data_IF_480249309634
#
_entry.id   IF_480249309634
#
_cell.length_a   1.000
_cell.length_b   1.000
_cell.length_c   1.000
_cell.angle_alpha   90.00
_cell.angle_beta   90.00
_cell.angle_gamma   90.00
#
_symmetry.space_group_name_H-M   'P 1'
#
loop_
_entity.id
_entity.type
_entity.pdbx_description
1 polymer ?
#
# COMPACT_ATOMS: atom_id res chain seq x y z
N UNK A 1 12.24 -21.00 -13.81
CA UNK A 1 11.17 -20.48 -14.40
C UNK A 1 12.00 -19.73 -15.13
N UNK A 2 10.98 -19.07 -15.91
CA UNK A 2 11.43 -18.40 -17.35
C UNK A 2 12.21 -17.01 -17.02
N UNK A 3 13.36 -16.49 -17.39
CA UNK A 3 13.43 -15.14 -17.41
C UNK A 3 12.71 -14.35 -18.34
N UNK A 4 11.92 -14.86 -19.45
CA UNK A 4 11.37 -14.52 -20.50
C UNK A 4 9.99 -13.90 -19.96
N UNK A 5 9.86 -14.36 -18.64
CA UNK A 5 8.39 -14.19 -18.08
C UNK A 5 8.53 -12.88 -17.26
N UNK A 6 9.80 -13.09 -16.54
CA UNK A 6 10.26 -11.65 -15.95
C UNK A 6 10.38 -10.25 -16.78
N UNK A 7 11.36 -10.57 -18.00
CA UNK A 7 11.01 -10.00 -19.08
C UNK A 7 9.98 -9.18 -19.51
N UNK A 8 9.16 -9.84 -19.83
CA UNK A 8 7.55 -9.50 -20.23
C UNK A 8 7.03 -9.04 -19.39
N UNK A 9 6.75 -9.12 -18.18
CA UNK A 9 6.27 -8.23 -16.26
C UNK A 9 7.42 -6.81 -16.53
N UNK A 10 8.04 -6.90 -16.99
CA UNK A 10 9.00 -5.27 -16.68
C UNK A 10 8.68 -4.75 -17.99
N UNK A 11 8.23 -5.00 -19.24
CA UNK A 11 8.02 -4.36 -20.42
C UNK A 11 6.48 -3.64 -20.17
N UNK A 12 5.78 -5.03 -19.60
CA UNK A 12 4.30 -4.35 -19.40
C UNK A 12 3.75 -3.33 -18.03
N UNK A 13 4.98 -3.65 -17.50
CA UNK A 13 4.83 -2.36 -16.11
C UNK A 13 5.59 -1.26 -16.96
N UNK A 14 6.69 -1.36 -17.45
CA UNK A 14 7.04 0.08 -18.04
C UNK A 14 6.06 0.69 -19.26
N UNK A 15 5.47 0.02 -20.14
CA UNK A 15 4.36 0.67 -21.15
C UNK A 15 3.38 1.24 -20.24
N UNK A 16 2.92 0.49 -19.43
CA UNK A 16 1.87 1.05 -18.15
C UNK A 16 1.91 2.34 -18.05
N UNK A 17 3.06 2.49 -17.33
CA UNK A 17 3.80 4.12 -17.16
C UNK A 17 3.94 5.02 -18.13
N UNK A 18 4.77 4.08 -19.20
CA UNK A 18 5.05 5.19 -20.28
C UNK A 18 3.76 5.92 -21.30
N UNK A 19 2.55 4.72 -21.37
CA UNK A 19 1.55 5.27 -21.84
C UNK A 19 0.07 6.01 -20.88
N UNK A 20 0.83 5.97 -20.07
CA UNK A 20 0.04 6.53 -18.73
C UNK A 20 -0.30 8.38 -18.85
N UNK A 21 -1.12 8.58 -19.21
CA UNK A 21 -2.36 9.92 -19.00
C UNK A 21 -1.09 11.19 -17.61
N UNK A 22 -0.96 9.95 -16.85
CA UNK A 22 -0.23 10.85 -15.72
C UNK A 22 0.86 11.61 -16.31
N UNK A 23 1.58 10.65 -16.86
CA UNK A 23 3.33 11.12 -17.45
C UNK A 23 3.26 11.78 -18.81
N UNK A 24 3.79 13.50 -18.41
CA UNK A 24 4.13 14.08 -19.58
C UNK A 24 5.41 13.51 -19.58
N UNK A 25 5.73 13.66 -21.34
CA UNK A 25 7.20 13.59 -21.96
C UNK A 25 7.99 14.93 -21.15
N UNK A 26 9.35 14.60 -20.44
CA UNK A 26 10.02 15.93 -19.86
C UNK A 26 10.33 16.89 -21.25
N UNK A 27 10.34 18.06 -20.93
CA UNK A 27 10.72 18.76 -22.19
C UNK A 27 11.65 20.08 -20.88
N UNK A 28 12.81 20.52 -21.83
CA UNK A 28 13.72 21.36 -20.99
C UNK A 28 13.25 22.69 -20.45
N UNK A 29 11.45 23.35 -20.85
CA UNK A 29 10.97 24.10 -20.56
C UNK A 29 10.60 23.84 -18.79
N UNK A 30 10.12 22.50 -19.08
CA UNK A 30 10.35 21.86 -17.62
C UNK A 30 10.98 22.17 -16.31
N UNK A 31 12.52 22.27 -16.46
CA UNK A 31 13.46 22.58 -15.88
C UNK A 31 12.92 23.02 -14.17
N UNK A 32 12.83 23.90 -14.57
CA UNK A 32 12.14 24.77 -13.16
C UNK A 32 11.28 24.41 -11.97
N UNK A 33 10.13 24.05 -13.15
CA UNK A 33 8.92 23.27 -12.54
C UNK A 33 9.08 21.86 -11.64
N UNK A 34 10.52 21.51 -12.00
CA UNK A 34 10.85 20.12 -11.79
C UNK A 34 12.02 19.94 -10.50
N UNK A 35 12.66 21.19 -10.17
CA UNK A 35 13.68 21.47 -9.47
C UNK A 35 12.85 22.41 -8.20
N UNK A 36 11.83 23.01 -8.71
CA UNK A 36 10.81 23.59 -7.74
C UNK A 36 9.58 22.24 -7.11
N UNK A 37 9.61 21.61 -7.87
CA UNK A 37 9.00 20.76 -7.08
C UNK A 37 9.75 19.20 -6.04
N UNK A 38 10.78 19.09 -6.83
CA UNK A 38 11.85 18.19 -5.90
C UNK A 38 12.12 19.09 -4.29
N UNK A 39 12.31 20.78 -4.14
CA UNK A 39 12.68 21.87 -3.80
C UNK A 39 11.62 21.68 -2.46
N UNK A 40 10.31 21.51 -3.22
CA UNK A 40 9.43 21.58 -1.99
C UNK A 40 9.03 20.29 -1.55
N UNK A 41 9.43 19.07 -1.64
CA UNK A 41 9.25 17.89 -1.48
C UNK A 41 10.83 17.84 -0.53
N UNK A 42 11.94 18.31 -0.61
CA UNK A 42 12.80 18.49 0.21
C UNK A 42 12.67 19.27 1.64
N UNK A 43 11.51 20.28 1.32
CA UNK A 43 11.67 21.42 2.23
C UNK A 43 10.52 20.60 3.23
N UNK A 44 9.79 19.79 3.11
CA UNK A 44 9.16 18.77 3.99
C UNK A 44 9.02 17.96 4.58
N UNK A 45 10.21 17.68 4.39
CA UNK A 45 10.88 16.34 5.02
C UNK A 45 11.49 16.66 6.50
N UNK A 46 11.62 17.61 6.11
CA UNK A 46 12.10 18.42 7.83
C UNK A 46 11.17 18.04 9.56
N UNK A 47 9.94 18.16 9.51
CA UNK A 47 9.20 18.47 10.19
C UNK A 47 7.41 17.63 10.33
N UNK A 48 7.03 17.10 8.90
CA UNK A 48 5.67 16.79 9.19
C UNK A 48 5.91 15.08 8.80
N UNK A 49 5.07 14.73 9.22
CA UNK A 49 4.83 12.89 8.75
C UNK A 49 4.66 12.70 6.95
N UNK A 50 4.77 11.86 6.31
CA UNK A 50 4.35 11.95 4.85
C UNK A 50 3.08 11.92 4.30
N UNK A 51 2.11 12.77 4.66
CA UNK A 51 0.82 12.81 4.58
C UNK A 51 0.04 13.37 3.38
N UNK A 52 0.72 13.74 2.12
CA UNK A 52 0.37 13.56 0.77
C UNK A 52 0.68 12.67 -0.47
N UNK A 53 0.30 11.79 -0.31
CA UNK A 53 -0.21 11.02 -1.26
C UNK A 53 -1.46 11.52 -2.15
N UNK A 54 -0.65 12.69 -2.92
CA UNK A 54 -1.89 13.28 -3.99
C UNK A 54 -1.82 12.98 -4.94
N UNK A 55 -1.36 11.03 -5.05
CA UNK A 55 -1.64 10.98 -6.40
C UNK A 55 -2.34 9.61 -6.34
N UNK A 56 -3.32 9.54 -7.43
CA UNK A 56 -4.55 8.65 -7.18
C UNK A 56 -3.60 7.08 -7.41
N UNK A 57 -3.51 6.16 -6.78
CA UNK A 57 -2.73 5.35 -6.45
C UNK A 57 -4.17 4.13 -7.42
N UNK A 58 -3.62 3.60 -7.91
CA UNK A 58 -4.34 2.73 -8.96
C UNK A 58 -3.54 1.42 -9.27
N UNK A 59 -3.90 0.28 -8.74
CA UNK A 59 -3.76 -1.25 -9.16
C UNK A 59 -2.92 -1.61 -10.52
N UNK A 60 -1.90 -2.37 -11.03
CA UNK A 60 -1.58 -2.75 -11.60
C UNK A 60 -2.26 -3.64 -12.32
N UNK A 61 -2.17 -3.98 -13.72
CA UNK A 61 -3.24 -5.15 -14.01
C UNK A 61 -2.88 -7.10 -13.22
N UNK A 62 -1.73 -6.73 -13.27
CA UNK A 62 -1.59 -8.19 -12.67
C UNK A 62 -1.97 -8.05 -11.02
N UNK A 63 -1.94 -7.15 -10.69
CA UNK A 63 -2.21 -7.01 -8.94
C UNK A 63 -3.84 -6.89 -8.84
N UNK A 64 -4.63 -6.27 -10.23
CA UNK A 64 -5.69 -6.41 -10.30
C UNK A 64 -6.55 -7.97 -10.53
N UNK A 65 -5.50 -8.80 -11.09
CA UNK A 65 -5.87 -10.24 -11.23
C UNK A 65 -5.77 -11.01 -9.97
N UNK A 66 -4.56 -10.63 -9.15
CA UNK A 66 -4.72 -11.48 -7.59
C UNK A 66 -5.81 -10.88 -7.06
N UNK A 67 -6.17 -9.44 -6.86
CA UNK A 67 -7.04 -8.81 -6.34
C UNK A 67 -8.64 -9.30 -6.61
N UNK A 68 -8.84 -10.18 -7.43
CA UNK A 68 -9.90 -10.80 -8.64
C UNK A 68 -9.90 -12.42 -8.00
N UNK A 69 -8.69 -12.55 -8.04
CA UNK A 69 -8.74 -14.06 -7.52
C UNK A 69 -9.38 -14.11 -5.81
N UNK A 70 -8.41 -12.82 -4.55
CA UNK A 70 -8.85 -13.27 -3.36
C UNK A 70 -10.84 -12.99 -2.87
N UNK A 71 -11.06 -12.29 -4.53
CA UNK A 71 -12.19 -12.15 -3.79
C UNK A 71 -13.36 -13.18 -5.03
N UNK A 72 -13.03 -14.00 -5.68
CA UNK A 72 -13.39 -15.31 -5.56
C UNK A 72 -13.32 -16.42 -5.07
N UNK A 73 -11.85 -16.30 -3.99
CA UNK A 73 -11.97 -17.28 -2.86
C UNK A 73 -13.27 -16.69 -1.96
N UNK A 74 -12.95 -15.42 -1.48
CA UNK A 74 -13.72 -15.19 -0.50
C UNK A 74 -15.47 -15.69 -0.27
N UNK A 75 -16.02 -15.17 -2.22
CA UNK A 75 -17.59 -14.64 -2.05
C UNK A 75 -17.69 -16.24 -2.82
N UNK A 76 -16.98 -17.03 -3.70
CA UNK A 76 -17.31 -18.10 -4.45
C UNK A 76 -16.78 -19.52 -3.27
N UNK A 77 -15.69 -19.74 -3.07
CA UNK A 77 -15.05 -20.62 -2.22
C UNK A 77 -15.47 -20.51 -1.19
N UNK A 78 -15.96 -19.38 -0.28
CA UNK A 78 -15.49 -19.05 1.04
C UNK A 78 -14.96 -19.59 1.95
N UNK A 79 -13.90 -19.29 1.38
CA UNK A 79 -12.40 -19.08 1.84
C UNK A 79 -11.64 -17.87 2.33
N UNK A 80 -11.26 -17.76 3.61
CA UNK A 80 -11.06 -16.52 3.81
C UNK A 80 -9.28 -16.44 4.08
N UNK A 81 -8.82 -17.87 4.00
CA UNK A 81 -7.63 -17.75 4.31
C UNK A 81 -6.35 -18.09 3.09
N UNK A 82 -5.65 -16.92 2.44
CA UNK A 82 -5.17 -17.05 1.28
C UNK A 82 -3.66 -16.44 1.61
N UNK A 83 -2.72 -17.47 0.40
CA UNK A 83 -1.21 -16.98 0.56
C UNK A 83 -0.97 -16.20 -0.86
N UNK A 84 -0.27 -15.13 -0.54
CA UNK A 84 0.29 -14.44 -2.07
C UNK A 84 1.34 -14.33 -2.01
N UNK A 85 2.16 -14.93 -2.95
CA UNK A 85 3.31 -15.66 -3.26
C UNK A 85 3.98 -14.01 -4.46
N UNK A 86 4.33 -13.09 -4.02
CA UNK A 86 5.14 -12.17 -5.17
C UNK A 86 6.35 -12.00 -4.68
N UNK A 87 6.99 -11.01 -5.93
CA UNK A 87 8.29 -11.23 -5.71
C UNK A 87 8.43 -9.48 -4.93
N UNK A 88 9.68 -9.11 -4.51
CA UNK A 88 10.23 -8.23 -3.83
C UNK A 88 9.83 -6.98 -4.72
N UNK A 89 9.25 -5.96 -4.50
CA UNK A 89 9.42 -4.70 -5.50
C UNK A 89 7.70 -4.58 -6.18
N UNK A 90 7.22 -6.18 -5.96
CA UNK A 90 5.83 -6.08 -7.14
C UNK A 90 4.57 -5.13 -6.04
N UNK A 91 4.25 -4.59 -4.64
CA UNK A 91 3.46 -3.93 -4.24
C UNK A 91 2.97 -4.99 -3.60
N UNK A 92 3.28 -5.84 -2.51
CA UNK A 92 2.75 -6.79 -2.00
C UNK A 92 1.95 -6.05 -0.83
N UNK A 93 2.59 -4.79 -0.39
CA UNK A 93 1.22 -4.20 0.74
C UNK A 93 0.41 -3.22 -0.44
N UNK A 94 0.62 -3.24 -1.82
CA UNK A 94 -0.31 -2.35 -2.08
C UNK A 94 -1.90 -3.14 -2.89
N UNK A 95 -1.12 -4.19 -2.91
CA UNK A 95 -2.17 -5.36 -3.17
C UNK A 95 -2.95 -5.54 -1.54
N UNK A 96 -2.12 -5.43 -0.44
CA UNK A 96 -2.87 -5.87 0.99
C UNK A 96 -4.17 -5.01 0.69
N UNK A 97 -3.62 -3.45 0.83
CA UNK A 97 -4.19 -2.62 1.03
C UNK A 97 -5.64 -1.96 -0.12
N UNK A 98 -5.42 -2.27 -1.26
CA UNK A 98 -6.68 -2.67 -2.40
C UNK A 98 -7.67 -3.64 -2.10
N UNK A 99 -7.14 -4.82 -1.39
CA UNK A 99 -7.76 -5.94 -1.08
C UNK A 99 -8.90 -5.27 0.65
N UNK A 100 -8.13 -5.02 0.82
CA UNK A 100 -8.55 -4.81 2.71
C UNK A 100 -10.09 -3.23 1.92
N UNK A 101 -9.69 -2.56 0.81
CA UNK A 101 -10.51 -1.65 0.76
C UNK A 101 -12.12 -2.31 -0.09
N UNK A 102 -11.54 -3.05 -1.04
CA UNK A 102 -12.73 -3.92 -1.69
C UNK A 102 -13.83 -4.31 -0.35
N UNK A 103 -13.01 -4.86 0.74
CA UNK A 103 -13.24 -5.71 1.50
C UNK A 103 -14.42 -4.62 2.66
N UNK A 104 -13.95 -3.72 2.75
CA UNK A 104 -14.26 -2.36 3.67
C UNK A 104 -16.05 -1.95 2.84
N UNK A 105 -15.62 -1.98 1.25
CA UNK A 105 -17.02 -1.12 1.11
C UNK A 105 -18.10 -1.73 0.51
N UNK A 106 -17.85 -3.37 0.71
CA UNK A 106 -18.58 -3.97 0.43
C UNK A 106 -19.30 -4.88 1.30
N UNK A 107 -18.57 -4.51 2.81
CA UNK A 107 -19.40 -4.77 4.30
C UNK A 107 -19.24 -3.22 4.67
N UNK A 108 -20.39 -3.04 5.13
CA UNK A 108 -20.52 -2.07 5.69
C UNK A 108 -20.44 -1.51 7.38
N UNK A 109 -20.43 -2.95 8.03
CA UNK A 109 -20.41 -2.90 9.06
C UNK A 109 -18.38 -2.36 9.65
N UNK A 110 -18.29 -2.24 11.03
CA UNK A 110 -16.85 -1.20 10.98
C UNK A 110 -15.67 -2.07 11.35
N UNK A 111 -15.06 -2.89 10.27
CA UNK A 111 -14.20 -3.56 10.32
C UNK A 111 -12.47 -3.29 10.88
N UNK A 112 -12.47 -3.78 11.28
CA UNK A 112 -10.91 -3.56 11.92
C UNK A 112 -9.88 -4.48 10.96
N UNK A 113 -8.50 -3.73 10.88
CA UNK A 113 -7.60 -4.46 10.62
C UNK A 113 -6.44 -4.75 11.30
N UNK A 114 -6.14 -5.86 11.17
CA UNK A 114 -4.65 -6.05 11.89
C UNK A 114 -3.60 -6.14 11.26
N UNK A 115 -2.90 -5.20 10.76
CA UNK A 115 -1.64 -5.65 10.30
C UNK A 115 -0.58 -6.12 10.81
N UNK A 116 0.37 -7.33 10.25
CA UNK A 116 1.39 -7.80 11.49
C UNK A 116 2.74 -8.29 10.59
N UNK A 117 3.39 -7.39 11.19
CA UNK A 117 4.96 -7.65 10.99
C UNK A 117 6.26 -7.91 11.60
N UNK A 118 7.47 -7.96 11.53
CA UNK A 118 8.57 -8.31 12.40
C UNK A 118 9.55 -7.02 12.66
N UNK A 119 8.93 -5.81 11.74
CA UNK A 119 9.73 -4.76 11.86
C UNK A 119 9.11 -3.09 11.57
N UNK A 120 9.52 -2.60 12.53
CA UNK A 120 8.46 -1.37 12.80
C UNK A 120 9.01 -0.18 11.36
N UNK A 121 9.85 -0.49 10.75
CA UNK A 121 10.00 0.06 9.29
C UNK A 121 8.49 -0.17 8.39
N UNK A 122 8.47 -1.70 8.07
CA UNK A 122 7.94 -2.30 7.48
C UNK A 122 6.09 -1.65 7.80
N UNK A 123 5.96 -1.65 9.04
CA UNK A 123 4.47 -0.80 9.91
C UNK A 123 4.40 0.21 8.93
N UNK A 124 5.66 0.91 9.20
CA UNK A 124 5.38 2.84 8.86
C UNK A 124 4.91 2.96 7.81
N UNK A 125 5.71 2.13 7.12
CA UNK A 125 5.43 2.41 5.36
C UNK A 125 4.21 1.37 4.69
N UNK A 126 3.89 0.65 5.33
CA UNK A 126 2.78 -0.06 5.48
C UNK A 126 1.49 0.87 5.56
N UNK A 127 1.24 1.76 6.97
CA UNK A 127 0.36 2.58 7.43
C UNK A 127 0.31 3.50 6.35
N UNK A 128 1.52 3.60 5.88
CA UNK A 128 1.68 4.91 4.60
C UNK A 128 0.68 4.81 3.43
N UNK A 129 1.16 3.85 3.01
CA UNK A 129 0.25 3.03 2.04
C UNK A 129 -0.88 2.65 2.08
N UNK A 130 -1.37 2.15 3.12
CA UNK A 130 -3.01 2.04 3.26
C UNK A 130 -3.61 3.00 3.09
N UNK A 131 -2.99 4.35 4.62
CA UNK A 131 -3.53 5.94 4.29
C UNK A 131 -3.75 6.54 2.93
N UNK A 132 -2.62 6.09 1.82
CA UNK A 132 -3.12 6.64 0.55
C UNK A 132 -3.97 6.12 -0.02
N UNK A 133 -4.23 4.81 -0.29
CA UNK A 133 -4.86 3.73 -1.18
C UNK A 133 -6.51 4.20 -0.24
N UNK A 134 -6.28 4.01 1.04
CA UNK A 134 -7.90 4.20 1.35
C UNK A 134 -8.56 5.92 1.39
N UNK A 135 -7.33 6.70 1.07
CA UNK A 135 -7.94 7.93 0.68
C UNK A 135 -8.54 8.79 2.69
N UNK A 136 -7.34 7.96 3.34
CA UNK A 136 -7.83 8.33 4.90
C UNK A 136 -6.79 8.71 5.63
N UNK A 137 -5.96 9.58 5.63
CA UNK A 137 -4.96 10.30 6.67
C UNK A 137 -4.99 9.68 8.16
N UNK A 138 -6.38 9.36 8.49
CA UNK A 138 -6.66 9.28 10.30
C UNK A 138 -6.79 7.48 10.39
N UNK A 139 -6.31 6.77 9.06
CA UNK A 139 -6.83 5.48 8.95
C UNK A 139 -5.48 4.98 10.01
N UNK A 140 -6.16 3.86 10.73
CA UNK A 140 -4.99 2.93 11.51
C UNK A 140 -4.21 3.68 12.63
N UNK A 141 -3.75 2.99 13.40
CA UNK A 141 -2.79 3.00 14.74
C UNK A 141 -1.24 2.01 14.80
N UNK A 142 0.14 2.76 14.72
CA UNK A 142 0.96 2.19 14.92
C UNK A 142 0.95 1.39 16.20
N UNK A 143 0.95 -0.34 16.80
CA UNK A 143 1.27 -0.28 17.87
C UNK A 143 2.27 -1.62 18.04
N UNK A 144 3.51 -0.39 18.26
CA UNK A 144 4.76 -1.07 18.63
C UNK A 144 5.71 0.12 19.87
N UNK A 145 6.56 -1.02 20.26
CA UNK A 145 7.46 -0.33 21.18
C UNK A 145 6.53 0.14 22.88
N UNK A 146 6.82 0.68 23.61
CA UNK A 146 6.44 1.04 24.69
C UNK A 146 4.90 1.61 24.15
N UNK A 147 4.93 1.73 23.26
CA UNK A 147 3.13 2.71 23.29
C UNK A 147 2.17 1.86 23.60
N UNK A 148 1.60 1.93 24.94
CA UNK A 148 0.48 0.94 25.64
C UNK A 148 -1.08 1.61 25.16
N UNK A 149 -1.16 2.65 24.45
CA UNK A 149 -2.55 3.26 24.58
C UNK A 149 -2.92 2.96 23.04
N UNK A 150 -4.06 2.95 22.95
CA UNK A 150 -4.60 1.91 21.54
C UNK A 150 -6.27 2.64 21.96
N UNK A 151 -6.23 3.60 20.50
CA UNK A 151 -7.79 3.96 20.22
C UNK A 151 -8.85 2.48 20.34
N UNK A 152 -10.39 2.85 21.32
CA UNK A 152 -10.77 1.67 20.91
C UNK A 152 -11.69 1.14 19.37
N UNK A 153 -11.40 0.26 19.03
CA UNK A 153 -11.78 0.21 17.39
C UNK A 153 -10.76 0.41 16.37
N UNK A 154 -9.50 1.00 16.69
CA UNK A 154 -8.80 1.58 15.81
C UNK A 154 -8.34 0.13 14.92
N UNK A 155 -7.86 0.03 13.69
CA UNK A 155 -7.20 -0.59 12.95
C UNK A 155 -5.86 -0.33 13.79
N UNK A 156 -5.66 -1.55 13.74
CA UNK A 156 -3.69 -1.45 13.99
C UNK A 156 -2.78 -2.46 13.55
N UNK A 157 -1.67 -1.08 13.05
CA UNK A 157 0.10 -2.29 12.75
C UNK A 157 0.70 -2.20 13.27
N UNK A 158 0.52 -3.45 13.98
CA UNK A 158 1.69 -4.08 15.28
C UNK A 158 2.50 -5.00 14.72
N UNK A 159 3.99 -4.86 15.87
CA UNK A 159 4.90 -6.18 15.44
C UNK A 159 4.85 -7.33 16.15
N UNK A 160 4.89 -8.36 15.03
CA UNK A 160 4.60 -9.84 15.96
C UNK A 160 5.07 -10.00 18.00
N UNK A 161 6.34 -9.31 18.18
CA UNK A 161 6.66 -9.20 19.73
C UNK A 161 5.94 -8.59 20.47
N UNK A 162 5.39 -7.36 20.05
CA UNK A 162 4.53 -6.47 20.91
C UNK A 162 3.09 -7.40 21.05
N UNK A 163 2.68 -8.19 20.07
CA UNK A 163 1.56 -9.15 20.42
C UNK A 163 1.76 -10.39 21.27
N UNK A 164 2.96 -10.84 21.07
CA UNK A 164 3.47 -11.83 21.68
C UNK A 164 3.93 -11.68 23.39
N UNK A 165 4.17 -10.43 23.75
CA UNK A 165 4.60 -10.04 24.90
C UNK A 165 3.21 -9.91 26.27
N UNK A 166 1.78 -10.29 25.62
CA UNK A 166 0.76 -10.30 26.82
C UNK A 166 0.95 -11.16 27.18
N UNK A 167 1.92 -11.15 28.43
CA UNK A 167 1.28 -11.71 29.86
C UNK A 167 1.06 -10.43 30.77
#
# INVERSE_FOLDING_TARGET
HDQKDVFARMRETFETYWNSEEFEAYREEDYERLCDAISFEKRKDKDKPMDSYSFDIKPYPFQEAILDKLEVERKILNNYRNLIVAATGTGKTVISAFDYRRFKNENRDNHRLLFVAHREEILRQSLSCFKGVLKDPCFGELYTGNKSDITEGASLFATIQKLDNKE
#
